data_IF_984211519817
#
_entry.id   IF_984211519817
#
_cell.length_a   1.000
_cell.length_b   1.000
_cell.length_c   1.000
_cell.angle_alpha   90.00
_cell.angle_beta   90.00
_cell.angle_gamma   90.00
#
_symmetry.space_group_name_H-M   'P 1'
#
loop_
_entity.id
_entity.type
_entity.pdbx_description
1 polymer ?
#
# COMPACT_ATOMS: atom_id res chain seq x y z
N UNK A 1 1.63 21.82 -8.08
CA UNK A 1 1.86 21.04 -9.70
C UNK A 1 2.38 19.33 -8.87
N UNK A 2 1.38 18.77 -8.88
CA UNK A 2 1.88 17.57 -8.80
C UNK A 2 2.79 16.94 -8.84
N UNK A 3 3.98 16.27 -8.40
CA UNK A 3 5.07 15.89 -8.81
C UNK A 3 5.08 14.53 -10.20
N UNK A 4 5.87 14.96 -11.10
CA UNK A 4 5.88 14.51 -12.47
C UNK A 4 6.69 13.12 -12.47
N UNK A 5 7.68 13.59 -11.69
CA UNK A 5 8.70 12.52 -10.96
C UNK A 5 9.41 11.84 -10.37
N UNK A 6 10.00 10.94 -9.48
CA UNK A 6 10.63 10.15 -8.71
C UNK A 6 11.69 11.18 -8.43
N UNK A 7 12.33 12.22 -9.69
CA UNK A 7 13.61 12.96 -8.85
C UNK A 7 13.13 14.35 -8.81
N UNK A 8 11.94 14.62 -9.31
CA UNK A 8 11.05 15.85 -8.99
C UNK A 8 10.68 16.19 -7.41
N UNK A 9 10.06 14.40 -6.71
CA UNK A 9 9.94 14.56 -5.55
C UNK A 9 11.08 14.68 -4.64
N UNK A 10 11.80 13.65 -4.89
CA UNK A 10 12.93 13.39 -4.31
C UNK A 10 13.89 14.41 -4.11
N UNK A 11 14.27 15.60 -5.10
CA UNK A 11 14.38 17.54 -4.94
C UNK A 11 13.74 17.79 -3.89
N UNK A 12 12.56 18.05 -4.16
CA UNK A 12 11.53 18.89 -3.11
C UNK A 12 11.41 18.38 -2.16
N UNK A 13 11.84 17.21 -1.28
CA UNK A 13 12.15 16.79 -0.14
C UNK A 13 13.26 17.71 0.85
N UNK A 14 14.63 17.68 -0.94
CA UNK A 14 15.83 18.00 -0.34
C UNK A 14 16.61 17.51 1.06
N UNK A 15 16.64 18.17 2.21
CA UNK A 15 17.52 17.97 3.51
C UNK A 15 16.22 17.29 4.15
N UNK A 16 14.81 17.55 4.25
CA UNK A 16 14.00 17.65 4.53
C UNK A 16 13.28 16.11 4.70
N UNK A 17 12.28 15.68 5.70
CA UNK A 17 11.57 14.71 5.83
C UNK A 17 10.74 14.65 4.33
N UNK A 18 10.15 13.51 3.39
CA UNK A 18 10.01 13.04 2.30
C UNK A 18 8.20 13.34 2.29
N UNK A 19 7.98 13.37 3.85
CA UNK A 19 6.40 13.10 3.59
C UNK A 19 5.68 14.75 3.92
N UNK A 20 6.87 15.58 4.43
CA UNK A 20 6.87 16.92 4.88
C UNK A 20 6.29 17.81 2.95
N UNK A 21 7.51 17.63 2.27
CA UNK A 21 7.13 18.08 0.91
C UNK A 21 5.61 17.21 -0.06
N UNK A 22 5.45 16.61 0.63
CA UNK A 22 4.43 15.92 -0.11
C UNK A 22 2.93 16.64 0.72
N UNK A 23 2.86 16.76 1.75
CA UNK A 23 2.10 17.72 2.56
C UNK A 23 2.07 18.70 1.58
N UNK A 24 2.86 19.40 1.54
CA UNK A 24 3.27 20.98 1.58
C UNK A 24 2.53 21.10 0.00
N UNK A 25 3.22 20.23 -0.87
CA UNK A 25 2.27 20.49 -1.87
C UNK A 25 1.03 20.18 -2.27
N UNK A 26 0.52 19.43 -1.20
CA UNK A 26 -0.96 19.16 -1.23
C UNK A 26 -1.65 20.43 -0.70
N UNK A 27 -1.02 21.19 0.06
CA UNK A 27 -1.75 22.42 0.88
C UNK A 27 -1.92 23.36 -0.19
N UNK A 28 -0.71 23.68 -1.29
CA UNK A 28 -0.45 24.02 -1.93
C UNK A 28 -1.84 24.12 -3.12
N UNK A 29 -1.79 22.92 -3.72
CA UNK A 29 -2.68 22.34 -4.68
C UNK A 29 -3.76 22.46 -4.80
N UNK A 30 -4.55 22.26 -3.12
CA UNK A 30 -5.94 22.10 -2.82
C UNK A 30 -6.23 23.52 -2.17
N UNK A 31 -5.41 24.51 -1.78
CA UNK A 31 -5.94 26.20 -1.31
C UNK A 31 -6.12 25.54 0.20
N UNK A 32 -5.69 24.74 0.96
CA UNK A 32 -6.29 23.83 2.08
C UNK A 32 -4.98 24.33 3.22
N UNK A 33 -4.96 24.49 4.65
CA UNK A 33 -4.42 24.25 5.75
C UNK A 33 -3.84 23.00 6.36
N UNK A 34 -2.76 23.04 6.16
CA UNK A 34 -2.04 22.06 7.27
C UNK A 34 -2.94 20.78 7.88
N UNK A 35 -3.85 21.77 9.49
CA UNK A 35 -4.72 20.91 10.06
C UNK A 35 -6.05 20.21 9.34
N UNK A 36 -6.07 20.78 8.34
CA UNK A 36 -7.42 20.47 6.96
C UNK A 36 -6.49 18.93 6.35
N UNK A 37 -5.45 19.17 5.48
CA UNK A 37 -4.94 18.15 5.28
C UNK A 37 -4.63 17.15 5.87
N UNK A 38 -4.13 17.42 6.96
CA UNK A 38 -3.38 16.34 8.24
C UNK A 38 -4.84 15.66 8.68
N UNK A 39 -6.08 16.33 9.07
CA UNK A 39 -6.76 15.43 9.59
C UNK A 39 -7.69 14.30 8.50
N UNK A 40 -7.94 15.05 7.46
CA UNK A 40 -8.10 14.26 5.93
C UNK A 40 -7.34 12.94 6.01
N UNK A 41 -5.87 12.98 5.90
CA UNK A 41 -5.03 12.15 5.62
C UNK A 41 -5.38 10.82 7.18
N UNK A 42 -5.03 11.28 8.44
CA UNK A 42 -5.84 11.03 9.44
C UNK A 42 -6.98 9.78 9.91
N UNK A 43 -8.03 10.35 8.81
CA UNK A 43 -9.60 9.86 8.93
C UNK A 43 -8.99 8.85 7.99
N UNK A 44 -8.43 8.63 6.54
CA UNK A 44 -7.98 7.65 5.89
C UNK A 44 -6.98 6.84 6.52
N UNK A 45 -6.66 6.87 7.49
CA UNK A 45 -5.61 5.99 8.10
C UNK A 45 -6.75 5.32 9.28
N UNK A 46 -7.54 6.27 10.07
CA UNK A 46 -8.69 5.44 10.63
C UNK A 46 -9.91 4.46 9.75
N UNK A 47 -10.01 5.07 8.97
CA UNK A 47 -10.70 3.80 7.87
C UNK A 47 -10.24 3.20 6.70
N UNK A 48 -8.44 3.03 6.93
CA UNK A 48 -7.92 1.68 6.68
C UNK A 48 -7.96 0.86 7.79
N UNK A 49 -7.94 0.95 8.91
CA UNK A 49 -7.90 0.24 9.89
C UNK A 49 -8.90 -0.72 9.83
N UNK A 50 -10.17 -0.50 10.01
CA UNK A 50 -11.29 -0.43 10.26
C UNK A 50 -11.29 -2.29 9.95
N UNK A 51 -11.56 -2.13 8.07
CA UNK A 51 -11.32 -3.59 7.40
C UNK A 51 -10.88 -4.92 8.83
N UNK A 52 -9.58 -4.21 9.03
CA UNK A 52 -8.85 -5.52 9.91
C UNK A 52 -9.73 -5.46 11.39
N UNK A 53 -9.63 -4.26 11.95
CA UNK A 53 -10.00 -4.76 13.47
C UNK A 53 -11.33 -4.92 13.68
N UNK A 54 -12.26 -4.33 12.53
CA UNK A 54 -13.95 -4.83 12.77
C UNK A 54 -14.41 -5.67 11.60
N UNK A 55 -13.17 -6.86 11.44
CA UNK A 55 -13.68 -7.91 10.53
C UNK A 55 -14.60 -8.91 10.51
N UNK A 56 -15.39 -9.54 9.91
CA UNK A 56 -16.52 -10.18 10.51
C UNK A 56 -16.34 -11.42 9.31
N UNK A 57 -15.72 -12.17 10.00
CA UNK A 57 -15.49 -13.96 9.42
C UNK A 57 -16.55 -14.36 8.76
N UNK A 58 -17.77 -14.07 9.58
CA UNK A 58 -18.90 -14.64 9.01
C UNK A 58 -19.48 -14.11 7.29
N UNK A 59 -18.99 -13.01 7.02
CA UNK A 59 -19.26 -12.09 5.99
C UNK A 59 -19.00 -13.22 4.72
N UNK A 60 -20.02 -12.96 3.37
CA UNK A 60 -19.35 -13.42 2.15
C UNK A 60 -19.93 -12.71 0.83
N UNK A 61 -18.82 -12.94 0.52
CA UNK A 61 -19.36 -11.78 -0.81
C UNK A 61 -20.66 -12.18 -1.70
N UNK A 62 -21.16 -11.80 -2.55
CA UNK A 62 -22.74 -11.87 -3.14
C UNK A 62 -22.82 -13.02 -4.22
N UNK A 63 -21.36 -13.43 -4.66
CA UNK A 63 -21.24 -14.99 -4.78
C UNK A 63 -20.44 -15.92 -4.15
N UNK A 64 -20.53 -15.70 -3.26
CA UNK A 64 -19.66 -16.40 -1.84
C UNK A 64 -18.48 -17.63 -2.26
N UNK A 65 -17.97 -16.70 -3.11
CA UNK A 65 -16.12 -17.34 -3.30
C UNK A 65 -15.30 -16.80 -2.34
N UNK A 66 -15.55 -15.57 -1.52
CA UNK A 66 -14.71 -14.93 -0.85
C UNK A 66 -15.48 -14.56 0.43
N UNK A 67 -14.65 -14.75 1.32
CA UNK A 67 -15.10 -14.24 2.65
C UNK A 67 -14.26 -15.44 3.96
N UNK A 68 -14.18 -14.39 4.82
CA UNK A 68 -13.67 -15.68 6.43
C UNK A 68 -12.20 -16.37 6.30
N UNK A 69 -11.31 -16.25 5.05
CA UNK A 69 -10.34 -16.42 4.91
C UNK A 69 -8.94 -15.97 6.09
N UNK A 70 -9.04 -14.46 6.04
CA UNK A 70 -8.36 -14.01 6.86
C UNK A 70 -8.63 -13.84 8.54
N UNK A 71 -9.60 -14.14 9.05
CA UNK A 71 -10.00 -14.62 10.34
C UNK A 71 -9.13 -16.28 10.40
N UNK A 72 -9.67 -17.42 9.40
CA UNK A 72 -8.53 -18.64 9.13
C UNK A 72 -7.57 -18.66 9.66
N UNK A 73 -6.73 -17.83 9.11
CA UNK A 73 -5.16 -17.92 8.79
C UNK A 73 -4.66 -17.32 10.53
N UNK A 74 -5.60 -16.37 10.96
CA UNK A 74 -4.96 -15.43 12.53
C UNK A 74 -5.13 -16.91 13.14
N UNK A 75 -5.99 -18.25 12.86
CA UNK A 75 -6.14 -19.21 13.87
C UNK A 75 -5.07 -19.52 14.32
N UNK A 76 -5.16 -20.35 15.84
CA UNK A 76 -3.79 -21.36 16.02
C UNK A 76 -3.11 -22.39 15.05
N UNK A 77 -1.80 -22.59 15.14
CA UNK A 77 -1.55 -23.66 13.96
C UNK A 77 -0.37 -23.58 13.69
N UNK A 78 0.59 -24.87 13.21
CA UNK A 78 1.43 -24.65 12.51
C UNK A 78 1.45 -23.66 11.34
N UNK A 79 2.37 -23.36 11.06
CA UNK A 79 2.60 -22.26 9.52
C UNK A 79 3.96 -22.30 9.05
N UNK A 80 3.82 -22.03 7.63
CA UNK A 80 5.45 -21.92 7.20
C UNK A 80 5.49 -20.65 7.26
N UNK A 81 5.27 -19.22 7.60
CA UNK A 81 5.50 -18.21 7.74
C UNK A 81 5.33 -17.51 9.07
N UNK A 82 6.60 -16.77 9.57
CA UNK A 82 6.89 -16.11 10.91
C UNK A 82 5.50 -15.20 10.81
N UNK A 83 5.03 -15.29 12.21
CA UNK A 83 3.88 -14.56 12.81
C UNK A 83 4.14 -13.12 12.50
N UNK A 84 4.62 -12.60 12.37
CA UNK A 84 4.93 -10.98 11.64
C UNK A 84 4.05 -10.95 9.94
N UNK A 85 4.93 -12.10 9.39
CA UNK A 85 3.82 -12.33 7.97
C UNK A 85 2.62 -12.68 7.90
N UNK A 86 2.89 -13.77 9.20
CA UNK A 86 0.96 -14.50 9.05
C UNK A 86 0.74 -13.08 9.42
N UNK A 87 0.25 -12.16 9.73
CA UNK A 87 0.06 -11.15 10.09
C UNK A 87 -0.72 -9.93 9.13
N UNK A 88 0.64 -10.00 8.29
CA UNK A 88 0.42 -9.32 7.18
C UNK A 88 -0.23 -10.02 5.87
N UNK A 89 -0.31 -11.14 5.92
CA UNK A 89 -0.96 -12.12 5.13
C UNK A 89 -3.30 -11.87 5.41
N UNK A 90 -3.20 -12.07 6.71
CA UNK A 90 -4.47 -12.04 7.36
C UNK A 90 -5.03 -10.25 7.32
N UNK A 91 -4.27 -9.40 7.41
CA UNK A 91 -4.56 -8.26 6.97
C UNK A 91 -4.86 -7.86 5.50
N UNK A 92 -4.27 -8.03 4.46
CA UNK A 92 -4.43 -8.11 3.25
C UNK A 92 -5.90 -8.99 2.62
N UNK A 93 -5.70 -10.17 3.11
CA UNK A 93 -7.05 -11.18 3.16
C UNK A 93 -8.43 -10.32 3.53
N UNK A 94 -8.58 -10.06 4.97
CA UNK A 94 -9.11 -9.08 5.63
C UNK A 94 -10.16 -7.82 4.63
N UNK A 95 -8.99 -7.41 4.50
CA UNK A 95 -9.26 -5.56 3.31
C UNK A 95 -9.95 -5.79 2.03
N UNK A 96 -9.53 -7.52 1.34
CA UNK A 96 -9.42 -7.48 0.54
C UNK A 96 -10.70 -7.86 0.45
N UNK A 97 -10.92 -8.63 1.14
CA UNK A 97 -12.76 -9.62 1.58
C UNK A 97 -13.63 -8.40 2.01
N UNK A 98 -13.06 -7.96 2.84
CA UNK A 98 -13.83 -6.46 2.99
C UNK A 98 -14.56 -5.96 1.63
N UNK A 99 -13.76 -5.19 0.56
CA UNK A 99 -14.34 -4.74 -0.53
C UNK A 99 -15.07 -5.84 -1.45
N UNK A 100 -15.11 -7.08 -1.20
CA UNK A 100 -15.33 -8.30 -1.92
C UNK A 100 -16.86 -8.00 -1.38
N UNK A 101 -17.18 -7.97 0.13
CA UNK A 101 -18.36 -8.26 0.71
C UNK A 101 -19.15 -6.62 0.52
N UNK A 102 -18.54 -6.05 -0.25
CA UNK A 102 -19.13 -4.55 -0.43
C UNK A 102 -19.00 -3.85 0.98
N UNK A 103 -18.51 -4.06 1.91
CA UNK A 103 -17.97 -2.98 3.04
C UNK A 103 -16.87 -2.00 2.91
N UNK A 104 -16.78 -1.07 3.30
CA UNK A 104 -16.00 0.30 3.34
C UNK A 104 -14.86 0.13 3.69
N UNK A 105 -13.53 0.57 2.77
CA UNK A 105 -12.52 0.73 2.33
C UNK A 105 -11.73 1.58 1.86
N UNK A 106 -10.44 1.94 1.94
CA UNK A 106 -9.55 3.06 1.46
C UNK A 106 -9.62 2.46 0.20
N UNK A 107 -9.49 3.13 -0.97
CA UNK A 107 -9.11 2.83 -2.47
C UNK A 107 -7.03 3.38 -2.43
N UNK A 108 -6.82 3.01 -2.38
CA UNK A 108 -4.85 3.17 -2.11
C UNK A 108 -4.16 2.62 -2.95
N UNK A 109 -3.74 2.61 -4.68
CA UNK A 109 -4.70 4.09 -5.25
C UNK A 109 -6.14 3.44 -5.61
N UNK A 110 -6.35 2.20 -5.64
CA UNK A 110 -7.69 1.37 -6.24
C UNK A 110 -7.99 0.84 -5.17
N UNK A 111 -10.07 0.09 -5.40
CA UNK A 111 -10.30 -0.42 -4.32
C UNK A 111 -10.23 -1.80 -4.46
N UNK A 112 -9.47 -2.11 -5.71
CA UNK A 112 -8.90 -3.74 -6.02
C UNK A 112 -7.69 -3.78 -4.86
N UNK A 113 -6.66 -2.93 -4.70
CA UNK A 113 -5.89 -3.08 -4.10
C UNK A 113 -5.41 -1.99 -2.69
N UNK A 114 -6.73 -2.11 -2.19
CA UNK A 114 -7.08 -1.31 -0.67
C UNK A 114 -6.19 -2.76 0.20
N UNK A 115 -6.12 -3.31 -0.07
CA UNK A 115 -5.29 -4.23 1.24
C UNK A 115 -4.00 -4.28 1.46
N UNK A 116 -3.31 -3.46 0.30
CA UNK A 116 -1.50 -4.00 0.33
C UNK A 116 -1.49 -3.01 1.32
N UNK A 117 -1.32 -1.38 1.60
CA UNK A 117 -0.94 -0.50 2.44
C UNK A 117 -1.70 -1.32 4.13
N UNK A 118 -2.43 -0.94 4.38
CA UNK A 118 -3.04 -1.20 5.30
C UNK A 118 -2.51 -2.67 6.05
N UNK A 119 -2.47 -3.80 5.18
CA UNK A 119 -1.47 -5.04 5.13
C UNK A 119 -0.15 -4.86 5.81
N UNK A 120 0.34 -4.00 5.57
CA UNK A 120 2.07 -4.24 5.95
C UNK A 120 2.08 -2.70 6.90
N UNK A 121 1.10 -1.95 7.18
CA UNK A 121 1.54 -0.71 8.14
C UNK A 121 1.11 -0.99 9.59
N UNK A 122 -0.64 -2.07 9.61
CA UNK A 122 -0.82 -2.05 10.47
C UNK A 122 -0.41 -3.20 11.45
N UNK A 123 0.23 -4.15 10.58
CA UNK A 123 1.01 -5.35 11.58
C UNK A 123 2.26 -4.63 12.37
N UNK A 124 3.24 -3.84 11.04
CA UNK A 124 4.30 -3.00 11.75
C UNK A 124 4.01 -2.26 12.57
N UNK A 125 2.80 -1.22 13.03
CA UNK A 125 2.69 -0.49 13.72
C UNK A 125 2.43 -1.11 15.45
N UNK A 126 1.61 -2.29 15.20
CA UNK A 126 1.56 -3.04 16.60
C UNK A 126 2.71 -3.65 17.11
N UNK A 127 3.43 -4.44 16.04
CA UNK A 127 4.60 -4.92 16.56
C UNK A 127 5.79 -4.17 16.93
N UNK A 128 6.35 -2.59 16.35
CA UNK A 128 6.99 -1.90 17.05
C UNK A 128 6.54 -0.38 17.76
N UNK A 129 5.15 -0.67 17.90
CA UNK A 129 4.26 0.45 19.02
C UNK A 129 3.92 1.79 18.73
N UNK A 130 4.26 2.17 16.86
CA UNK A 130 4.71 3.43 16.63
C UNK A 130 2.97 3.89 16.58
N UNK A 131 2.83 5.44 16.72
CA UNK A 131 1.66 6.44 16.58
C UNK A 131 1.15 6.22 15.80
N UNK A 132 -0.19 6.73 15.41
CA UNK A 132 -0.98 6.94 14.45
C UNK A 132 -0.09 8.37 13.59
N UNK A 133 0.20 9.15 14.61
CA UNK A 133 1.08 10.15 13.36
C UNK A 133 2.34 9.72 12.66
N UNK A 134 3.31 8.49 13.26
CA UNK A 134 4.04 8.01 12.28
C UNK A 134 3.48 7.45 10.97
N UNK A 135 2.65 6.68 10.86
CA UNK A 135 1.78 6.13 10.00
C UNK A 135 0.90 7.40 8.96
N UNK A 136 0.36 7.97 9.28
CA UNK A 136 0.21 9.16 8.68
C UNK A 136 1.27 10.27 7.74
N UNK A 137 2.72 10.23 8.11
CA UNK A 137 3.23 10.73 8.02
C UNK A 137 3.86 9.52 6.63
N UNK A 138 3.36 8.02 6.97
CA UNK A 138 3.86 7.45 5.88
C UNK A 138 3.10 7.27 4.91
N UNK A 139 1.86 7.41 5.10
CA UNK A 139 0.85 7.73 3.85
C UNK A 139 1.25 8.60 3.00
N UNK A 140 1.76 10.00 3.88
CA UNK A 140 1.56 11.04 2.64
C UNK A 140 3.60 10.37 1.34
N UNK A 141 3.98 9.54 2.34
CA UNK A 141 5.03 9.00 1.66
C UNK A 141 4.71 7.97 0.17
N UNK A 142 3.63 7.47 0.73
CA UNK A 142 2.78 6.49 0.16
C UNK A 142 2.33 7.41 -0.85
N UNK A 143 1.46 8.19 -1.01
CA UNK A 143 0.84 9.36 -1.88
C UNK A 143 1.82 9.92 -2.94
N UNK A 144 3.02 10.39 -2.33
CA UNK A 144 3.97 10.77 -3.23
C UNK A 144 4.36 10.33 -4.05
N UNK A 145 4.19 8.67 -3.54
CA UNK A 145 4.86 8.10 -4.89
C UNK A 145 3.92 7.59 -5.77
N UNK A 146 2.86 7.69 -5.52
CA UNK A 146 1.26 6.84 -5.58
C UNK A 146 1.13 8.29 -6.98
N UNK A 147 0.93 9.41 -6.73
CA UNK A 147 0.82 10.64 -7.33
C UNK A 147 1.77 10.27 -9.34
N UNK A 148 3.40 10.78 -8.41
CA UNK A 148 4.24 10.33 -9.65
C UNK A 148 3.80 8.74 -10.62
N UNK A 149 3.68 8.01 -10.05
CA UNK A 149 2.81 6.79 -10.67
C UNK A 149 1.54 7.02 -11.66
N UNK A 150 0.42 7.68 -10.90
CA UNK A 150 -0.73 7.91 -11.80
C UNK A 150 -0.24 9.21 -12.71
N UNK A 151 0.83 10.01 -12.58
CA UNK A 151 0.92 11.09 -14.06
C UNK A 151 2.15 10.46 -15.01
N UNK A 152 2.57 8.95 -14.80
CA UNK A 152 3.59 8.74 -15.80
C UNK A 152 2.73 7.49 -16.33
N UNK A 153 1.57 6.41 -15.71
CA UNK A 153 1.29 5.76 -16.40
C UNK A 153 -0.49 5.35 -15.32
N UNK A 154 -1.22 4.72 -16.03
CA UNK A 154 -2.46 4.07 -15.72
C UNK A 154 -2.42 3.51 -13.91
N UNK A 155 -3.37 3.49 -13.01
CA UNK A 155 -3.04 3.20 -12.14
C UNK A 155 -4.37 1.95 -12.26
N UNK A 156 -5.20 1.93 -13.07
CA UNK A 156 -6.79 1.02 -13.77
C UNK A 156 -5.88 -0.06 -13.91
N UNK A 157 -6.43 -1.18 -13.13
CA UNK A 157 -6.54 -2.34 -13.64
C UNK A 157 -6.99 -2.82 -14.67
N UNK A 158 -8.50 -2.27 -15.50
CA UNK A 158 -9.14 -2.37 -16.73
C UNK A 158 -7.82 -1.97 -17.45
N UNK A 159 -7.30 -1.14 -17.40
CA UNK A 159 -6.36 -0.58 -19.02
C UNK A 159 -4.95 -1.36 -18.38
N UNK A 160 -4.75 -1.10 -17.25
CA UNK A 160 -2.69 -1.66 -17.10
C UNK A 160 -2.51 -2.74 -16.41
N UNK A 161 -3.88 -3.65 -16.89
CA UNK A 161 -3.65 -4.91 -15.81
C UNK A 161 -3.17 -4.49 -13.89
N UNK A 162 -3.14 -5.95 -13.32
CA UNK A 162 -3.13 -5.69 -11.99
C UNK A 162 -1.82 -5.45 -11.93
N UNK A 163 -0.63 -5.39 -13.01
CA UNK A 163 0.60 -4.62 -12.56
C UNK A 163 0.62 -3.23 -12.60
N UNK A 164 -0.37 -2.73 -12.85
CA UNK A 164 -0.94 -1.27 -13.05
C UNK A 164 -1.31 -0.93 -11.46
N UNK A 165 -2.72 -1.67 -11.01
CA UNK A 165 -3.00 -1.47 -9.90
C UNK A 165 -2.76 -1.87 -8.63
N UNK A 166 -2.19 -3.73 -8.51
CA UNK A 166 -1.38 -3.92 -7.61
C UNK A 166 -0.16 -3.39 -7.26
N UNK A 167 0.29 -3.24 -8.36
CA UNK A 167 1.90 -3.02 -8.51
C UNK A 167 2.39 -1.42 -7.81
N UNK A 168 0.92 -0.82 -8.21
CA UNK A 168 1.44 0.78 -8.01
C UNK A 168 1.38 0.69 -6.19
N UNK A 169 0.38 -0.09 -5.50
CA UNK A 169 0.15 -0.24 -4.35
C UNK A 169 1.08 -0.56 -3.64
N UNK A 170 1.46 -1.83 -4.13
CA UNK A 170 2.85 -2.68 -3.29
C UNK A 170 3.77 -1.24 -3.60
N UNK A 171 4.48 -0.80 -4.79
CA UNK A 171 5.19 0.34 -4.63
C UNK A 171 5.15 1.56 -3.90
N UNK A 172 3.83 2.03 -3.58
CA UNK A 172 3.31 2.86 -2.60
C UNK A 172 3.94 2.59 -1.05
N UNK A 173 3.31 0.77 -0.93
CA UNK A 173 3.75 0.43 0.75
C UNK A 173 5.11 0.45 0.88
N UNK A 174 5.81 -0.35 -0.30
CA UNK A 174 7.41 -0.28 -0.27
C UNK A 174 8.06 0.81 0.27
N UNK A 175 7.68 1.82 -0.54
CA UNK A 175 8.08 3.43 -0.12
C UNK A 175 7.49 3.79 1.49
N UNK A 176 6.55 3.47 1.56
CA UNK A 176 6.06 3.72 2.82
C UNK A 176 6.76 3.13 4.25
N UNK A 177 6.73 2.12 4.03
CA UNK A 177 8.04 1.09 5.16
C UNK A 177 9.32 1.30 5.01
N UNK A 178 9.94 1.71 3.66
CA UNK A 178 11.59 1.99 4.42
C UNK A 178 11.33 3.81 4.87
N UNK A 179 10.09 4.25 4.70
CA UNK A 179 9.93 5.17 5.53
C UNK A 179 9.73 5.31 7.11
N UNK A 180 8.70 4.48 7.34
CA UNK A 180 8.46 4.00 8.71
C UNK A 180 10.20 2.98 9.60
N UNK A 181 10.70 2.59 8.73
CA UNK A 181 12.10 2.01 9.05
C UNK A 181 13.41 2.65 8.83
N UNK A 182 12.99 3.94 8.63
CA UNK A 182 14.16 4.85 8.75
C UNK A 182 14.60 5.15 8.03
N UNK A 183 14.12 4.71 6.60
CA UNK A 183 15.42 4.77 5.63
C UNK A 183 15.19 6.35 4.59
N UNK A 184 16.22 6.30 4.14
CA UNK A 184 16.34 7.40 2.80
C UNK A 184 15.36 8.02 1.68
N UNK A 185 15.23 9.10 1.55
CA UNK A 185 14.30 9.10 0.12
C UNK A 185 15.03 8.45 -0.97
N UNK A 186 16.00 7.92 -1.04
CA UNK A 186 16.57 7.10 -2.59
C UNK A 186 16.17 5.48 -2.18
N UNK A 187 16.51 5.18 -1.06
CA UNK A 187 16.17 3.81 -0.90
C UNK A 187 14.27 3.71 -0.71
N UNK A 188 13.77 4.91 -0.51
CA UNK A 188 12.21 4.43 -1.15
C UNK A 188 12.33 4.83 -2.26
N UNK A 189 12.53 5.27 -2.94
CA UNK A 189 12.42 5.55 -4.62
C UNK A 189 13.10 3.77 -5.30
N UNK A 190 13.91 3.38 -4.60
CA UNK A 190 14.54 2.14 -4.92
C UNK A 190 13.67 0.71 -4.45
N UNK A 191 12.82 0.80 -3.44
CA UNK A 191 11.88 0.23 -3.05
C UNK A 191 10.47 0.33 -3.99
N UNK A 192 9.90 1.53 -4.22
CA UNK A 192 9.26 1.42 -4.92
C UNK A 192 9.60 0.57 -6.66
N UNK A 193 10.32 1.27 -6.92
CA UNK A 193 10.90 1.00 -8.00
C UNK A 193 10.87 -0.75 -8.36
N UNK A 194 11.52 -1.30 -7.59
CA UNK A 194 11.81 -2.72 -7.25
C UNK A 194 10.49 -3.08 -7.33
N UNK A 195 9.18 -2.90 -6.29
CA UNK A 195 8.43 -3.40 -5.90
C UNK A 195 7.19 -3.50 -7.54
N UNK A 196 7.63 -2.57 -8.52
CA UNK A 196 6.69 -2.20 -9.48
C UNK A 196 7.44 -3.34 -10.55
N UNK A 197 8.67 -3.15 -10.57
CA UNK A 197 8.85 -4.21 -11.78
C UNK A 197 9.01 -5.38 -11.71
N UNK A 198 8.83 -5.90 -10.17
CA UNK A 198 8.14 -7.48 -9.68
C UNK A 198 7.19 -7.67 -10.33
N UNK A 199 5.94 -7.13 -10.59
CA UNK A 199 4.64 -7.28 -10.98
C UNK A 199 4.53 -6.95 -12.30
N UNK A 200 5.24 -6.94 -13.45
CA UNK A 200 5.12 -6.33 -14.97
C UNK A 200 5.09 -7.78 -15.48
N UNK A 201 4.31 -7.70 -15.87
CA UNK A 201 3.19 -8.81 -17.05
C UNK A 201 2.06 -9.66 -16.56
N UNK A 202 1.83 -8.86 -15.05
CA UNK A 202 0.82 -8.96 -14.24
C UNK A 202 -0.75 -8.73 -14.97
N UNK A 203 -1.69 -9.48 -15.65
CA UNK A 203 -2.73 -8.98 -16.54
C UNK A 203 -4.14 -8.91 -15.06
N UNK A 204 -5.01 -8.43 -15.85
CA UNK A 204 -6.10 -8.53 -15.20
C UNK A 204 -6.96 -9.63 -15.98
N UNK A 205 -7.47 -10.35 -14.84
CA UNK A 205 -8.20 -11.55 -15.42
C UNK A 205 -9.06 -12.44 -14.07
N UNK A 206 -10.04 -11.16 -13.30
CA UNK A 206 -10.89 -11.69 -12.58
C UNK A 206 -12.12 -12.67 -13.21
N UNK A 207 -12.39 -13.17 -12.10
CA UNK A 207 -13.12 -14.57 -12.69
C UNK A 207 -14.59 -13.68 -12.46
N UNK A 208 -15.24 -14.10 -13.45
CA UNK A 208 -16.81 -13.66 -13.85
C UNK A 208 -17.15 -12.09 -13.87
N UNK A 209 -15.76 -11.54 -14.25
CA UNK A 209 -15.61 -9.83 -13.82
C UNK A 209 -15.50 -9.35 -12.85
N UNK A 210 -15.70 -10.37 -11.45
CA UNK A 210 -15.97 -9.99 -9.54
C UNK A 210 -14.47 -9.56 -9.43
N UNK A 211 -14.30 -8.21 -8.65
CA UNK A 211 -13.18 -7.94 -7.93
C UNK A 211 -12.98 -9.20 -6.41
N UNK A 212 -13.43 -10.45 -6.93
CA UNK A 212 -12.97 -11.23 -5.68
C UNK A 212 -12.03 -12.15 -5.86
N UNK A 213 -12.01 -13.03 -6.95
CA UNK A 213 -10.84 -13.92 -7.33
C UNK A 213 -10.40 -13.47 -8.76
N UNK A 214 -9.06 -13.22 -8.86
CA UNK A 214 -7.64 -13.28 -8.14
C UNK A 214 -7.45 -12.04 -6.80
N UNK A 215 -8.23 -11.07 -7.05
CA UNK A 215 -8.12 -9.83 -6.62
C UNK A 215 -7.76 -9.87 -5.14
N UNK A 216 -8.57 -10.57 -4.40
CA UNK A 216 -8.18 -10.68 -3.27
C UNK A 216 -6.32 -11.12 -2.64
N UNK A 217 -6.22 -12.37 -3.01
CA UNK A 217 -5.05 -13.42 -3.27
C UNK A 217 -4.09 -12.24 -4.24
N UNK A 218 -3.97 -10.73 -4.75
CA UNK A 218 -3.13 -10.53 -5.52
C UNK A 218 -2.95 -9.15 -4.01
N UNK A 219 -3.79 -8.31 -3.43
CA UNK A 219 -3.94 -7.50 -2.18
C UNK A 219 -2.32 -8.24 -1.39
N UNK A 220 -2.41 -9.77 -1.25
CA UNK A 220 -1.29 -10.47 -0.42
C UNK A 220 -0.16 -10.46 -1.15
N UNK A 221 0.07 -11.25 -2.35
CA UNK A 221 1.08 -11.02 -3.03
C UNK A 221 1.59 -9.67 -3.13
N UNK A 222 0.91 -8.62 -3.39
CA UNK A 222 1.72 -6.95 -3.64
C UNK A 222 2.05 -6.53 -2.01
N UNK A 223 1.40 -6.61 -0.60
CA UNK A 223 2.18 -6.86 0.57
C UNK A 223 3.31 -7.43 0.78
N UNK A 224 3.41 -8.66 0.18
CA UNK A 224 4.53 -9.17 0.84
C UNK A 224 5.61 -9.00 -0.30
N UNK A 225 5.35 -8.30 -1.60
CA UNK A 225 6.42 -7.70 -2.47
C UNK A 225 7.21 -6.66 -1.98
N UNK A 226 5.86 -5.59 -1.20
CA UNK A 226 5.86 -4.55 -0.69
C UNK A 226 7.25 -4.55 0.50
N UNK A 227 6.83 -5.73 1.24
CA UNK A 227 7.88 -6.39 2.36
C UNK A 227 9.44 -6.44 2.12
N UNK A 228 9.50 -7.89 0.92
CA UNK A 228 10.68 -7.85 0.09
C UNK A 228 11.48 -6.34 -0.40
N UNK A 229 10.85 -5.56 -0.94
CA UNK A 229 11.74 -4.81 -1.51
C UNK A 229 11.83 -3.72 -1.11
N UNK A 230 11.13 -3.22 0.12
CA UNK A 230 11.44 -2.51 1.41
C UNK A 230 12.74 -3.33 2.14
N UNK A 231 12.77 -4.26 2.85
CA UNK A 231 14.38 -4.98 3.22
C UNK A 231 15.54 -5.07 2.27
N UNK A 232 15.31 -5.29 0.88
CA UNK A 232 16.31 -5.07 -0.27
C UNK A 232 16.37 -3.49 -0.49
N UNK A 233 15.92 -2.43 -0.44
CA UNK A 233 16.16 -1.50 -0.10
C UNK A 233 17.04 -0.83 0.75
N UNK A 234 16.80 -1.00 1.59
CA UNK A 234 17.44 -1.20 3.39
C UNK A 234 18.68 -1.55 3.20
N UNK A 235 19.26 -2.68 2.83
CA UNK A 235 20.59 -3.26 3.01
C UNK A 235 21.45 -3.14 1.80
N UNK A 236 20.92 -1.53 1.13
CA UNK A 236 21.66 -1.02 -0.05
C UNK A 236 20.82 -1.89 -1.55
N UNK A 237 20.27 -2.65 -1.56
CA UNK A 237 19.79 -2.95 -2.95
C UNK A 237 19.19 -1.73 -3.74
N UNK A 238 20.35 -1.16 -4.83
CA UNK A 238 19.48 -0.61 -5.89
C UNK A 238 18.65 -1.00 -7.05
N UNK A 239 17.26 -0.21 -7.57
CA UNK A 239 16.99 -0.03 -9.26
C UNK A 239 17.72 -0.59 -9.95
N UNK A 240 17.64 -0.90 -10.91
CA UNK A 240 18.48 -1.18 -11.79
C UNK A 240 19.05 0.33 -12.74
N UNK A 241 17.94 0.76 -12.27
CA UNK A 241 18.34 2.67 -13.20
C UNK A 241 19.52 3.41 -12.53
N UNK A 242 19.99 2.78 -11.66
CA UNK A 242 21.04 3.55 -11.27
C UNK A 242 22.45 3.44 -11.90
N UNK A 243 22.38 2.33 -12.70
CA UNK A 243 23.65 1.63 -13.36
C UNK A 243 24.09 2.32 -14.78
N UNK A 244 22.73 2.95 -15.23
CA UNK A 244 23.02 3.88 -16.76
C UNK A 244 22.80 5.11 -16.72
#
# INVERSE_FOLDING_TARGET
MAFSSVEGLLQAAGQGPLWRAVLEDDLRERGVDEARSWGQMAALWTAMKAPVEEYDPAARSRSGLTGGAGARLEGEGPGLCPPFLRQVIAAALKTGECNACMKRIVAAPTAGASGVLPAVLLPLQARDGLDDRRMVEALYVAAGFGQVIATRASISGAEGGCQAEVGSASGMAAAALVYVMGGTPGQMAHACAMALSNTLGLVCDPVAGLVEVPCVNRNVMGAVNALSCAEMAQIGRASCRERV
#
